data_IF_593767768604
#
_entry.id   IF_593767768604
#
_cell.length_a   1.000
_cell.length_b   1.000
_cell.length_c   1.000
_cell.angle_alpha   90.00
_cell.angle_beta   90.00
_cell.angle_gamma   90.00
#
_symmetry.space_group_name_H-M   'P 1'
#
loop_
_entity.id
_entity.type
_entity.pdbx_description
1 polymer ?
#
# COMPACT_ATOMS: atom_id res chain seq x y z
N UNK A 1 36.02 -43.63 -21.09
CA UNK A 1 35.85 -43.23 -21.02
C UNK A 1 35.42 -42.28 -20.84
N UNK A 2 35.35 -41.92 -20.72
CA UNK A 2 35.63 -41.20 -21.34
C UNK A 2 34.44 -39.96 -20.95
N UNK A 3 33.98 -39.76 -21.09
CA UNK A 3 33.21 -39.10 -21.36
C UNK A 3 32.28 -38.97 -20.19
N UNK A 4 32.12 -39.10 -20.10
CA UNK A 4 31.29 -38.96 -18.53
C UNK A 4 31.26 -37.22 -18.46
N UNK A 5 31.90 -37.25 -18.16
CA UNK A 5 32.18 -35.97 -17.34
C UNK A 5 31.28 -35.37 -18.58
N UNK A 6 31.66 -35.29 -19.22
CA UNK A 6 30.66 -34.34 -20.07
C UNK A 6 29.63 -33.93 -19.97
N UNK A 7 28.86 -34.57 -19.28
CA UNK A 7 27.47 -34.60 -18.76
C UNK A 7 27.38 -33.92 -17.83
N UNK A 8 28.23 -33.71 -16.66
CA UNK A 8 27.38 -33.03 -15.94
C UNK A 8 27.92 -31.63 -16.30
N UNK A 9 27.71 -30.93 -16.86
CA UNK A 9 28.26 -29.50 -17.58
C UNK A 9 26.67 -29.36 -17.23
N UNK A 10 25.61 -30.43 -17.94
CA UNK A 10 24.61 -29.96 -18.03
C UNK A 10 23.71 -28.77 -17.13
N UNK A 11 23.92 -29.81 -16.31
CA UNK A 11 23.02 -29.56 -15.20
C UNK A 11 23.06 -27.90 -14.94
N UNK A 12 24.40 -27.44 -15.22
CA UNK A 12 23.93 -26.12 -14.73
C UNK A 12 22.72 -25.36 -14.90
N UNK A 13 22.24 -24.89 -16.42
CA UNK A 13 21.37 -24.77 -16.87
C UNK A 13 20.60 -24.01 -16.17
N UNK A 14 20.12 -25.25 -15.32
CA UNK A 14 18.55 -24.85 -14.40
C UNK A 14 18.66 -23.45 -13.76
N UNK A 15 20.10 -23.07 -13.16
CA UNK A 15 19.67 -22.50 -12.33
C UNK A 15 19.30 -21.06 -12.61
N UNK A 16 19.23 -20.85 -13.81
CA UNK A 16 19.06 -19.39 -14.48
C UNK A 16 17.74 -19.56 -14.13
N UNK A 17 17.10 -19.50 -13.74
CA UNK A 17 15.80 -20.21 -13.71
C UNK A 17 15.46 -18.91 -12.67
N UNK A 18 15.98 -19.28 -11.58
CA UNK A 18 15.31 -18.75 -10.12
C UNK A 18 15.19 -17.44 -10.34
N UNK A 19 16.13 -16.33 -10.72
CA UNK A 19 15.90 -15.34 -10.85
C UNK A 19 15.34 -14.39 -11.62
N UNK A 20 14.08 -14.79 -12.46
CA UNK A 20 13.50 -14.38 -12.74
C UNK A 20 12.37 -14.34 -11.97
N UNK A 21 11.88 -14.54 -11.39
CA UNK A 21 11.25 -14.53 -9.86
C UNK A 21 10.76 -13.25 -9.63
N UNK A 22 12.14 -13.05 -9.21
CA UNK A 22 12.31 -11.60 -8.17
C UNK A 22 11.89 -10.27 -8.84
N UNK A 23 11.73 -10.34 -10.57
CA UNK A 23 11.02 -9.33 -11.53
C UNK A 23 9.55 -9.15 -10.98
N UNK A 24 8.74 -10.45 -10.69
CA UNK A 24 7.49 -10.21 -10.53
C UNK A 24 6.82 -9.28 -9.70
N UNK A 25 7.65 -9.17 -8.65
CA UNK A 25 7.12 -8.64 -7.63
C UNK A 25 6.78 -7.02 -7.27
N UNK A 26 7.40 -6.54 -8.43
CA UNK A 26 7.31 -5.33 -8.40
C UNK A 26 6.14 -4.31 -7.78
N UNK A 27 5.58 -4.05 -6.82
CA UNK A 27 4.65 -3.31 -6.10
C UNK A 27 4.35 -2.64 -7.09
N UNK A 28 2.77 -2.67 -6.57
CA UNK A 28 1.53 -2.08 -7.93
C UNK A 28 1.48 -0.40 -7.29
N UNK A 29 2.07 0.56 -7.77
CA UNK A 29 2.17 1.88 -7.46
C UNK A 29 2.51 2.62 -6.22
N UNK A 30 1.77 3.28 -6.22
CA UNK A 30 1.88 4.32 -5.21
C UNK A 30 1.33 3.85 -3.71
N UNK A 31 1.80 3.52 -2.66
CA UNK A 31 1.45 3.61 -1.43
C UNK A 31 1.50 4.22 -0.28
N UNK A 32 0.37 4.45 0.53
CA UNK A 32 0.58 5.69 1.47
C UNK A 32 0.46 4.82 2.86
N UNK A 33 0.66 5.77 4.09
CA UNK A 33 0.59 4.71 5.25
C UNK A 33 -0.42 6.00 6.17
N UNK A 34 -0.78 5.17 7.29
CA UNK A 34 -1.67 6.16 8.52
C UNK A 34 -0.39 6.49 8.74
N UNK A 35 -0.13 7.81 9.39
CA UNK A 35 0.65 8.45 10.28
C UNK A 35 0.04 8.97 11.72
N UNK A 36 -0.99 8.95 12.05
CA UNK A 36 -2.01 9.78 13.40
C UNK A 36 -3.20 8.85 12.84
N UNK A 37 -3.87 8.25 14.07
CA UNK A 37 -5.33 8.02 13.95
C UNK A 37 -5.54 8.07 15.45
N UNK A 38 -7.00 9.05 15.61
CA UNK A 38 -7.84 9.82 16.91
C UNK A 38 -8.27 8.25 17.04
N UNK A 39 -9.14 7.99 18.10
CA UNK A 39 -10.49 7.30 17.93
C UNK A 39 -11.43 7.19 17.29
N UNK A 40 -11.55 8.28 16.99
CA UNK A 40 -12.93 8.03 15.98
C UNK A 40 -12.30 8.20 13.98
N UNK A 41 -10.79 7.64 14.33
CA UNK A 41 -10.58 7.07 12.87
C UNK A 41 -11.16 6.08 12.58
N UNK A 42 -11.83 5.79 11.42
CA UNK A 42 -12.41 4.57 10.51
C UNK A 42 -11.45 4.16 9.04
N UNK A 43 -10.73 3.58 9.00
CA UNK A 43 -10.49 2.99 7.35
C UNK A 43 -10.91 2.30 7.33
N UNK A 44 -11.56 1.81 5.95
CA UNK A 44 -11.68 0.62 5.22
C UNK A 44 -11.00 0.46 4.12
N UNK A 45 -10.73 -0.50 3.28
CA UNK A 45 -9.62 -0.81 2.03
C UNK A 45 -10.34 -2.30 1.85
N UNK A 46 -11.35 -2.19 0.95
CA UNK A 46 -11.54 -3.37 0.46
C UNK A 46 -12.61 -4.21 1.72
N UNK A 47 -12.29 -4.99 2.03
CA UNK A 47 -13.45 -5.80 3.00
C UNK A 47 -12.42 -5.45 4.39
N UNK A 48 -11.11 -5.18 4.88
CA UNK A 48 -10.28 -4.63 5.56
C UNK A 48 -11.04 -3.74 6.35
N UNK A 49 -11.34 -3.42 7.51
CA UNK A 49 -11.60 -2.61 8.29
C UNK A 49 -10.57 -2.28 9.27
N UNK A 50 -9.64 -0.91 9.73
CA UNK A 50 -9.38 -0.70 11.22
C UNK A 50 -9.72 0.70 11.71
N UNK A 51 -9.65 0.58 13.07
CA UNK A 51 -10.39 1.43 13.60
C UNK A 51 -9.93 2.50 14.85
N UNK A 52 -9.66 3.50 15.06
CA UNK A 52 -9.13 4.30 16.16
C UNK A 52 -7.04 3.89 15.79
N UNK A 53 -6.77 3.60 16.85
CA UNK A 53 -5.11 3.82 17.02
C UNK A 53 -4.14 2.36 16.34
N UNK A 54 -5.82 1.84 15.75
CA UNK A 54 -5.08 0.25 15.18
C UNK A 54 -5.40 0.56 13.53
N UNK A 55 -5.35 1.82 13.18
CA UNK A 55 -5.35 2.16 11.53
C UNK A 55 -3.70 2.39 11.71
N UNK A 56 -3.07 3.62 12.69
CA UNK A 56 -1.97 3.51 12.54
C UNK A 56 -0.66 2.61 11.62
N UNK A 57 0.37 3.11 10.51
CA UNK A 57 0.77 2.22 10.21
C UNK A 57 0.20 1.69 9.03
N UNK A 58 -1.36 1.71 8.61
CA UNK A 58 -1.94 0.77 7.70
C UNK A 58 -1.56 1.41 6.79
N UNK A 59 -1.56 0.61 5.79
CA UNK A 59 -0.65 1.01 4.07
C UNK A 59 -2.44 1.24 3.47
N UNK A 60 -2.12 2.49 2.71
CA UNK A 60 -3.15 2.77 2.12
C UNK A 60 -3.05 2.72 0.53
N UNK A 61 -3.74 2.13 0.00
CA UNK A 61 -3.85 2.05 -1.49
C UNK A 61 -5.34 2.64 -2.19
N UNK A 62 -5.10 2.49 -3.53
CA UNK A 62 -6.55 2.76 -4.29
C UNK A 62 -7.50 2.17 -3.74
N UNK A 63 -8.49 3.22 -3.63
CA UNK A 63 -9.70 2.53 -3.00
C UNK A 63 -9.90 2.58 -1.78
N UNK A 64 -8.62 2.89 -0.69
CA UNK A 64 -8.99 3.32 0.56
C UNK A 64 -10.14 4.50 1.13
N UNK A 65 -11.09 4.69 2.10
CA UNK A 65 -11.91 4.91 3.04
C UNK A 65 -11.61 5.74 3.69
N UNK A 66 -11.23 6.91 4.38
CA UNK A 66 -10.98 7.03 5.60
C UNK A 66 -12.27 8.05 5.93
N UNK A 67 -12.81 7.94 7.54
CA UNK A 67 -13.70 8.90 7.99
C UNK A 67 -13.40 9.27 9.27
N UNK A 68 -13.79 10.11 9.58
CA UNK A 68 -13.44 10.89 11.10
C UNK A 68 -14.57 11.16 11.96
N UNK A 69 -14.82 10.82 12.84
CA UNK A 69 -15.56 11.13 13.63
C UNK A 69 -15.25 13.00 14.10
N UNK A 70 -16.62 13.60 14.92
CA UNK A 70 -16.45 15.28 14.81
C UNK A 70 -15.45 15.26 15.67
N UNK A 71 -14.46 14.78 16.54
CA UNK A 71 -13.46 15.47 16.83
C UNK A 71 -12.39 14.78 16.76
N UNK A 72 -12.03 13.74 15.46
CA UNK A 72 -11.04 13.16 15.79
C UNK A 72 -10.22 13.72 14.44
N UNK A 73 -8.97 12.89 14.34
CA UNK A 73 -8.17 13.65 13.56
C UNK A 73 -7.54 12.33 12.91
N UNK A 74 -6.98 12.33 11.67
CA UNK A 74 -6.43 11.15 10.77
C UNK A 74 -5.15 12.01 10.08
N UNK A 75 -3.88 11.68 10.02
CA UNK A 75 -2.64 11.81 9.06
C UNK A 75 -2.41 11.08 8.37
N UNK A 76 -1.92 11.13 7.42
CA UNK A 76 -1.77 10.00 6.41
C UNK A 76 -0.30 10.67 5.68
N UNK A 77 0.55 9.63 5.23
CA UNK A 77 1.74 9.93 4.24
C UNK A 77 1.47 9.38 2.86
N UNK A 78 1.97 10.02 1.80
CA UNK A 78 1.92 9.37 0.52
C UNK A 78 3.19 9.63 -0.12
N UNK A 79 4.42 8.98 -0.01
CA UNK A 79 5.81 9.72 -0.25
C UNK A 79 6.16 11.45 0.93
N UNK A 80 6.18 11.97 0.27
CA UNK A 80 6.49 13.33 0.46
C UNK A 80 5.63 14.17 0.70
N UNK A 81 4.06 13.80 0.72
CA UNK A 81 2.79 14.05 1.08
C UNK A 81 2.33 13.55 2.11
N UNK A 82 1.95 14.95 2.65
CA UNK A 82 1.25 14.72 4.20
C UNK A 82 -0.35 15.18 3.97
N UNK A 83 -0.84 14.51 4.72
CA UNK A 83 -2.50 14.39 4.03
C UNK A 83 -2.89 15.15 5.98
N UNK A 84 -3.30 15.93 5.93
CA UNK A 84 -4.15 16.07 7.14
C UNK A 84 -5.93 16.31 7.36
N UNK A 85 -6.41 14.87 7.74
CA UNK A 85 -7.90 14.57 7.75
C UNK A 85 -9.00 15.55 9.10
N UNK A 86 -9.52 16.54 8.88
CA UNK A 86 -10.04 17.10 10.08
C UNK A 86 -11.23 16.23 10.56
N UNK A 87 -11.52 16.62 11.46
CA UNK A 87 -12.92 15.88 12.12
C UNK A 87 -14.48 16.05 11.52
N UNK A 88 -15.17 15.00 11.37
CA UNK A 88 -16.18 14.99 10.82
C UNK A 88 -16.19 14.77 9.11
N UNK A 89 -15.08 14.04 8.30
CA UNK A 89 -14.69 13.82 6.89
C UNK A 89 -14.66 12.28 6.74
N UNK A 90 -15.14 12.86 5.54
CA UNK A 90 -14.50 11.44 4.29
C UNK A 90 -14.11 11.64 3.44
N UNK A 91 -12.83 10.93 3.31
CA UNK A 91 -11.72 11.14 2.05
C UNK A 91 -11.53 9.99 1.37
N UNK A 92 -11.74 9.99 0.03
CA UNK A 92 -12.27 8.49 -0.26
C UNK A 92 -9.97 8.78 -0.99
N UNK A 93 -9.57 7.42 -1.59
CA UNK A 93 -8.19 8.00 -1.80
C UNK A 93 -8.91 6.85 -3.67
N UNK A 94 -9.10 7.61 -4.68
CA UNK A 94 -9.98 7.13 -5.77
C UNK A 94 -8.49 6.61 -6.14
N UNK A 95 -7.74 7.05 -6.34
CA UNK A 95 -6.42 6.77 -7.33
C UNK A 95 -5.04 6.93 -6.37
N UNK A 96 -4.06 6.02 -6.15
CA UNK A 96 -2.82 6.22 -5.85
C UNK A 96 -2.03 5.33 -6.79
N UNK A 97 -1.07 6.32 -7.54
CA UNK A 97 -0.02 5.74 -8.69
C UNK A 97 0.63 6.24 -9.04
N UNK A 98 1.71 5.81 -9.18
CA UNK A 98 3.10 6.15 -9.92
C UNK A 98 3.15 7.67 -10.87
N UNK A 99 1.68 7.26 -11.38
CA UNK A 99 1.55 9.02 -12.14
C UNK A 99 0.51 9.94 -11.45
N UNK A 100 -0.25 9.80 -10.39
CA UNK A 100 -1.34 10.25 -10.31
C UNK A 100 -2.05 9.80 -8.53
N UNK A 101 -2.08 11.01 -7.56
CA UNK A 101 -2.90 11.25 -6.10
C UNK A 101 -4.29 11.42 -7.07
N UNK A 102 -5.06 10.70 -6.65
CA UNK A 102 -6.32 11.33 -7.17
C UNK A 102 -7.60 10.88 -5.75
N UNK A 103 -7.54 11.95 -5.09
CA UNK A 103 -8.70 12.03 -3.94
C UNK A 103 -10.35 12.57 -3.71
N UNK A 104 -10.87 11.78 -3.51
CA UNK A 104 -12.45 12.61 -3.70
C UNK A 104 -12.67 12.87 -1.99
N UNK A 105 -13.03 14.38 -1.43
CA UNK A 105 -13.36 14.74 -0.35
C UNK A 105 -14.85 14.53 -0.63
N UNK A 106 -15.56 13.43 0.36
CA UNK A 106 -16.68 13.71 -0.15
C UNK A 106 -17.79 14.59 1.31
N UNK A 107 -16.55 15.04 2.31
CA UNK A 107 -17.34 15.64 3.45
C UNK A 107 -16.01 15.97 4.41
N UNK A 108 -16.59 17.51 4.97
CA UNK A 108 -15.45 17.72 5.55
C UNK A 108 -14.04 18.15 5.08
N UNK A 109 -12.89 18.49 5.90
CA UNK A 109 -11.93 18.95 5.57
C UNK A 109 -10.31 18.29 5.75
#
# INVERSE_FOLDING_TARGET
MSGYWRHLCLSIALLAVAPLLAAETDPPGRVGRISLANEGTHLRIGDAVAVGVTALNWPLTTGALIETASASRTEARIGSTALRIDGGSSLEFVELSDERIWLRLNRGS
#
